data_IF_395749136312
#
_entry.id   IF_395749136312
#
_cell.length_a   1.000
_cell.length_b   1.000
_cell.length_c   1.000
_cell.angle_alpha   90.00
_cell.angle_beta   90.00
_cell.angle_gamma   90.00
#
_symmetry.space_group_name_H-M   'P 1'
#
loop_
_entity.id
_entity.type
_entity.pdbx_description
1 polymer ?
#
# COMPACT_ATOMS: atom_id res chain seq x y z
N UNK A 1 -38.02 -23.98 -78.19
CA UNK A 1 -37.81 -23.21 -76.47
C UNK A 1 -36.78 -23.38 -75.72
N UNK A 2 -35.70 -23.17 -75.84
CA UNK A 2 -34.22 -23.56 -74.87
C UNK A 2 -34.32 -23.22 -73.38
N UNK A 3 -34.35 -23.99 -72.42
CA UNK A 3 -34.43 -23.80 -71.20
C UNK A 3 -33.11 -23.65 -71.04
N UNK A 4 -33.04 -22.93 -70.03
CA UNK A 4 -31.33 -22.20 -69.31
C UNK A 4 -32.10 -21.66 -68.11
N UNK A 5 -32.06 -22.42 -66.78
CA UNK A 5 -31.94 -21.75 -65.60
C UNK A 5 -30.73 -21.55 -65.41
N UNK A 6 -30.39 -20.30 -65.11
CA UNK A 6 -29.20 -19.92 -64.69
C UNK A 6 -28.95 -19.86 -62.69
N UNK A 7 -28.41 -21.15 -62.61
CA UNK A 7 -28.16 -21.32 -60.78
C UNK A 7 -27.45 -19.96 -60.38
N UNK A 8 -27.82 -19.19 -59.82
CA UNK A 8 -27.19 -18.03 -59.33
C UNK A 8 -26.78 -18.49 -57.19
N UNK A 9 -25.27 -18.95 -57.58
CA UNK A 9 -24.71 -19.37 -56.39
C UNK A 9 -24.40 -18.54 -55.52
N UNK A 10 -25.01 -18.04 -54.44
CA UNK A 10 -24.96 -16.85 -53.47
C UNK A 10 -23.95 -18.08 -52.23
N UNK A 11 -22.71 -17.39 -52.55
CA UNK A 11 -21.59 -17.33 -51.73
C UNK A 11 -22.09 -16.89 -50.41
N UNK A 12 -22.79 -17.16 -49.21
CA UNK A 12 -23.09 -16.18 -48.23
C UNK A 12 -21.39 -16.48 -46.97
N UNK A 13 -20.78 -15.07 -47.67
CA UNK A 13 -19.51 -15.06 -46.96
C UNK A 13 -19.99 -14.83 -45.33
N UNK A 14 -19.57 -15.80 -44.64
CA UNK A 14 -20.03 -15.52 -43.42
C UNK A 14 -19.02 -15.30 -42.73
N UNK A 15 -18.80 -13.35 -42.34
CA UNK A 15 -17.88 -12.82 -41.85
C UNK A 15 -18.18 -13.21 -40.15
N UNK A 16 -17.19 -13.41 -39.55
CA UNK A 16 -16.79 -13.95 -38.48
C UNK A 16 -16.39 -12.71 -37.72
N UNK A 17 -17.62 -12.09 -36.67
CA UNK A 17 -16.89 -10.53 -36.24
C UNK A 17 -16.43 -11.02 -35.16
N UNK A 18 -15.00 -10.50 -35.26
CA UNK A 18 -14.07 -10.50 -34.45
C UNK A 18 -14.86 -9.61 -32.66
N UNK A 19 -15.28 -10.33 -31.83
CA UNK A 19 -16.10 -9.50 -30.44
C UNK A 19 -14.49 -9.22 -30.08
N UNK A 20 -14.48 -7.81 -29.94
CA UNK A 20 -13.42 -7.47 -29.02
C UNK A 20 -14.26 -6.78 -27.67
N UNK A 21 -13.79 -7.35 -26.45
CA UNK A 21 -14.04 -7.10 -25.54
C UNK A 21 -12.85 -6.35 -24.59
N UNK A 22 -13.24 -5.02 -24.08
CA UNK A 22 -12.22 -4.11 -23.46
C UNK A 22 -12.76 -4.23 -21.92
N UNK A 23 -11.81 -4.61 -21.20
CA UNK A 23 -11.35 -4.58 -19.97
C UNK A 23 -11.18 -3.44 -19.24
N UNK A 24 -11.87 -2.84 -18.31
CA UNK A 24 -11.23 -1.69 -17.54
C UNK A 24 -11.01 -2.47 -16.25
N UNK A 25 -9.52 -2.39 -15.90
CA UNK A 25 -8.85 -2.62 -14.85
C UNK A 25 -8.47 -1.46 -14.00
N UNK A 26 -8.93 -1.27 -12.53
CA UNK A 26 -8.35 -0.51 -11.90
C UNK A 26 -7.17 -1.01 -10.83
N UNK A 27 -5.85 -0.44 -10.96
CA UNK A 27 -5.19 -0.63 -10.12
C UNK A 27 -5.13 -0.03 -8.56
N UNK A 28 -5.32 -0.16 -7.32
CA UNK A 28 -5.53 0.31 -6.04
C UNK A 28 -3.64 0.24 -5.21
N UNK A 29 -2.99 0.79 -5.02
CA UNK A 29 -1.89 1.14 -3.85
C UNK A 29 -2.29 1.30 -3.00
N UNK A 30 -1.53 0.50 -2.10
CA UNK A 30 -1.96 0.71 -0.70
C UNK A 30 -0.53 1.29 -0.06
N UNK A 31 -0.32 2.10 0.72
CA UNK A 31 0.66 2.70 1.53
C UNK A 31 1.24 1.52 2.58
N UNK A 32 2.38 1.03 2.60
CA UNK A 32 3.19 0.01 3.56
C UNK A 32 3.94 0.28 4.70
N UNK A 33 4.14 -0.07 6.08
CA UNK A 33 5.04 0.01 6.70
C UNK A 33 5.81 -1.08 7.09
N UNK A 34 7.37 -1.68 7.31
CA UNK A 34 7.58 -2.57 7.54
C UNK A 34 8.71 -2.55 8.86
N UNK A 35 8.51 -3.02 9.87
CA UNK A 35 9.51 -2.62 10.91
C UNK A 35 11.39 -3.03 10.63
N UNK A 36 11.86 -1.92 10.85
CA UNK A 36 13.17 -1.87 10.80
C UNK A 36 13.77 -2.69 12.29
N UNK A 37 13.71 -1.90 13.22
CA UNK A 37 14.03 -2.14 14.80
C UNK A 37 12.57 -1.31 15.64
N UNK A 38 12.17 -2.01 17.13
CA UNK A 38 11.75 -1.96 17.59
C UNK A 38 12.53 -1.57 19.42
N UNK A 39 12.63 -1.44 20.38
CA UNK A 39 13.43 -0.50 21.23
C UNK A 39 11.83 0.19 22.27
N UNK A 40 11.88 -0.28 23.60
CA UNK A 40 11.13 1.11 24.70
C UNK A 40 11.08 2.03 24.39
N UNK A 41 11.68 3.08 23.74
CA UNK A 41 11.86 4.37 23.43
C UNK A 41 12.11 4.67 21.96
N UNK A 42 12.50 3.79 20.94
CA UNK A 42 12.39 3.81 19.85
C UNK A 42 12.03 2.85 18.53
N UNK A 43 11.23 3.48 17.49
CA UNK A 43 10.99 2.39 16.62
C UNK A 43 11.17 3.11 15.44
N UNK A 44 11.65 2.19 14.22
CA UNK A 44 12.55 2.52 13.28
C UNK A 44 11.40 1.59 12.20
N UNK A 45 11.02 2.45 10.99
CA UNK A 45 9.92 1.78 9.75
C UNK A 45 10.80 2.58 8.75
N UNK A 46 10.65 1.04 7.38
CA UNK A 46 10.90 1.69 6.37
C UNK A 46 9.25 1.42 6.00
N UNK A 47 8.74 2.73 5.44
CA UNK A 47 7.53 2.76 4.99
C UNK A 47 7.94 3.28 3.09
N UNK A 48 6.22 2.72 2.12
CA UNK A 48 6.47 3.55 0.68
C UNK A 48 7.20 5.28 0.89
N UNK A 49 7.65 5.46 0.10
CA UNK A 49 7.88 6.44 -0.13
C UNK A 49 6.98 7.65 0.32
N UNK A 50 7.38 8.77 1.22
CA UNK A 50 7.06 10.06 1.59
C UNK A 50 5.51 9.19 2.80
N UNK A 51 5.30 8.33 2.66
CA UNK A 51 4.71 7.60 3.58
C UNK A 51 4.58 7.61 5.26
N UNK A 52 4.26 8.65 6.02
CA UNK A 52 4.57 8.83 7.72
C UNK A 52 2.95 7.99 8.59
N UNK A 53 2.93 7.02 9.09
CA UNK A 53 1.89 6.74 10.16
C UNK A 53 1.79 7.81 11.03
N UNK A 54 0.60 8.11 10.96
CA UNK A 54 0.48 9.37 12.59
C UNK A 54 0.25 8.79 13.60
N UNK A 55 -0.49 7.36 13.77
CA UNK A 55 -0.21 6.64 14.70
C UNK A 55 0.49 5.00 14.72
N UNK A 56 1.73 5.25 15.42
CA UNK A 56 2.06 3.79 15.26
C UNK A 56 1.72 2.10 15.61
N UNK A 57 0.61 2.74 16.63
CA UNK A 57 -0.76 1.71 17.11
C UNK A 57 -1.31 1.48 16.36
N UNK A 58 -2.05 1.48 14.64
CA UNK A 58 -2.68 1.66 13.71
C UNK A 58 -1.90 0.11 13.39
N UNK A 59 -0.40 0.21 13.09
CA UNK A 59 0.29 -0.41 12.63
C UNK A 59 0.51 -2.19 13.28
N UNK A 60 -0.75 -2.97 12.34
CA UNK A 60 -0.91 -4.07 13.14
C UNK A 60 0.75 -4.83 13.82
N UNK A 61 1.64 -4.86 13.09
CA UNK A 61 2.88 -5.88 13.34
C UNK A 61 3.64 -4.67 14.91
N UNK A 62 3.28 -3.73 15.73
CA UNK A 62 3.08 -3.11 16.88
C UNK A 62 1.83 -2.83 17.55
N UNK A 63 0.93 -3.43 17.25
CA UNK A 63 -0.10 -3.61 18.10
C UNK A 63 0.24 -4.35 19.42
N UNK A 64 0.05 -3.72 20.66
CA UNK A 64 0.32 -4.46 22.13
C UNK A 64 2.36 -4.22 22.09
N UNK A 65 2.54 -3.58 21.33
CA UNK A 65 4.51 -3.63 21.96
C UNK A 65 4.68 -2.70 22.21
N UNK A 66 4.04 -1.17 21.76
CA UNK A 66 4.73 0.05 22.48
C UNK A 66 3.92 -0.11 23.55
N UNK A 67 5.30 1.00 24.56
CA UNK A 67 4.73 1.50 25.81
C UNK A 67 3.51 2.19 26.00
N UNK A 68 2.68 2.70 26.56
CA UNK A 68 1.73 3.63 27.01
C UNK A 68 2.53 5.30 26.34
N UNK A 69 2.36 6.08 26.33
CA UNK A 69 2.43 7.61 25.81
C UNK A 69 2.56 8.11 24.17
N UNK A 70 3.30 8.90 24.43
CA UNK A 70 2.84 9.82 23.14
C UNK A 70 4.53 9.46 21.78
N UNK A 71 4.14 9.07 20.57
CA UNK A 71 5.21 8.60 19.79
C UNK A 71 5.25 10.25 18.85
N UNK A 72 6.21 10.53 18.65
CA UNK A 72 6.66 11.33 17.69
C UNK A 72 7.58 11.21 16.39
N UNK A 73 7.22 11.45 15.60
CA UNK A 73 8.43 11.78 14.14
C UNK A 73 9.97 12.16 14.61
N UNK A 74 10.63 11.45 14.76
CA UNK A 74 12.13 11.89 15.42
C UNK A 74 13.00 12.42 13.86
N UNK A 75 12.99 11.62 13.19
CA UNK A 75 13.68 11.62 11.95
C UNK A 75 12.88 11.21 10.96
N UNK A 76 13.15 11.24 9.46
CA UNK A 76 12.83 11.11 8.00
C UNK A 76 13.33 11.00 7.00
N UNK A 77 14.26 9.92 6.46
CA UNK A 77 15.13 10.19 5.65
C UNK A 77 14.78 8.77 4.87
N UNK A 78 15.35 9.24 3.22
CA UNK A 78 15.19 8.39 1.96
C UNK A 78 16.43 6.48 2.50
N UNK A 79 15.33 5.63 2.23
CA UNK A 79 15.69 4.68 2.88
C UNK A 79 16.85 4.00 1.01
N UNK A 80 18.18 3.40 1.11
CA UNK A 80 18.81 3.25 0.13
C UNK A 80 18.25 2.01 -0.58
N UNK A 81 16.94 1.39 -0.02
CA UNK A 81 16.40 0.08 -0.33
C UNK A 81 15.25 0.89 -1.51
N UNK A 82 15.03 2.07 -1.41
CA UNK A 82 13.46 2.86 -1.74
C UNK A 82 12.92 3.17 -0.63
N UNK A 83 11.77 3.79 -0.41
CA UNK A 83 11.22 4.07 0.44
C UNK A 83 11.76 5.28 1.14
N UNK A 84 11.10 5.39 2.13
CA UNK A 84 11.07 6.58 3.21
C UNK A 84 11.39 5.51 4.73
N UNK A 85 12.41 6.05 5.10
CA UNK A 85 12.78 5.53 6.80
C UNK A 85 12.26 6.85 7.49
N UNK A 86 11.46 6.28 8.53
CA UNK A 86 10.92 6.83 9.43
C UNK A 86 11.48 6.30 11.08
N UNK A 87 11.90 6.97 11.83
CA UNK A 87 12.43 6.76 12.98
C UNK A 87 11.36 7.57 14.23
N UNK A 88 10.64 6.84 15.03
CA UNK A 88 9.59 7.43 16.00
C UNK A 88 10.77 7.54 17.32
N UNK A 89 10.40 8.19 18.10
CA UNK A 89 10.90 8.07 19.52
C UNK A 89 9.91 8.43 20.80
N UNK A 90 9.44 7.84 22.03
CA UNK A 90 8.79 7.82 22.77
C UNK A 90 8.98 8.99 23.28
N UNK A 91 7.73 9.91 23.60
CA UNK A 91 7.96 11.49 24.73
C UNK A 91 8.12 11.16 26.21
N UNK A 92 9.81 11.53 26.98
CA UNK A 92 9.71 11.71 27.91
C UNK A 92 8.60 11.80 29.09
N UNK A 93 8.06 10.87 29.96
CA UNK A 93 7.42 11.87 30.63
C UNK A 93 5.83 11.75 30.21
N UNK A 94 5.40 11.13 29.11
CA UNK A 94 4.63 10.76 28.50
C UNK A 94 3.51 9.80 29.38
N UNK A 95 4.47 8.47 29.46
CA UNK A 95 4.27 7.14 30.46
C UNK A 95 2.94 7.33 31.66
N UNK A 96 2.49 6.58 31.03
CA UNK A 96 0.40 6.36 31.68
C UNK A 96 1.50 5.46 33.12
N UNK A 97 2.50 6.45 34.07
CA UNK A 97 2.90 5.58 35.34
C UNK A 97 3.94 6.41 35.97
N UNK A 98 4.71 7.26 35.27
CA UNK A 98 6.60 7.78 35.54
C UNK A 98 5.84 9.17 36.32
N UNK A 99 5.89 8.99 37.50
CA UNK A 99 6.18 10.09 38.55
C UNK A 99 7.86 10.70 38.33
N UNK A 100 8.00 11.72 38.15
CA UNK A 100 8.83 12.27 37.97
C UNK A 100 9.71 12.71 39.05
N UNK A 101 10.34 11.98 39.90
CA UNK A 101 11.44 12.69 40.92
C UNK A 101 12.49 13.20 40.53
N UNK A 102 12.90 14.37 40.78
CA UNK A 102 13.91 14.96 40.61
C UNK A 102 14.59 14.79 41.73
N UNK A 103 15.81 14.37 41.56
CA UNK A 103 17.19 14.48 42.41
C UNK A 103 18.40 15.39 42.45
#
# INVERSE_FOLDING_TARGET
>A
MRRTLTLLAVLTATHASAAQTTVHLQLGVTAVCELRSVTPTTVALRCTRDYQPGDLRSLPELAGQLPAGTWWLASSADAPDGGTLNTYALQPGSEAGGQIDYY
#
